data_IF_408823528374
#
_entry.id   IF_408823528374
#
_cell.length_a   1.000
_cell.length_b   1.000
_cell.length_c   1.000
_cell.angle_alpha   90.00
_cell.angle_beta   90.00
_cell.angle_gamma   90.00
#
_symmetry.space_group_name_H-M   'P 1'
#
loop_
_entity.id
_entity.type
_entity.pdbx_description
1 polymer ?
#
# COMPACT_ATOMS: atom_id res chain seq x y z
N UNK A 1 -4.67 15.91 -16.17
CA UNK A 1 -2.90 15.49 -16.76
C UNK A 1 -2.10 15.58 -15.55
N UNK A 2 -0.58 14.94 -15.71
CA UNK A 2 -0.05 14.59 -14.57
C UNK A 2 1.17 16.04 -15.25
N UNK A 3 1.65 16.52 -14.03
CA UNK A 3 2.56 17.71 -14.10
C UNK A 3 4.01 17.05 -13.54
N UNK A 4 4.37 16.52 -14.57
CA UNK A 4 6.00 16.28 -14.74
C UNK A 4 7.34 17.03 -14.86
N UNK A 5 6.68 18.48 -13.86
CA UNK A 5 8.03 19.27 -13.47
C UNK A 5 8.12 19.10 -11.87
N UNK A 6 7.61 17.75 -11.11
CA UNK A 6 7.52 17.44 -9.96
C UNK A 6 8.67 16.25 -10.37
N UNK A 7 8.89 15.79 -11.54
CA UNK A 7 9.44 14.35 -12.02
C UNK A 7 10.81 14.53 -11.89
N UNK A 8 11.62 13.80 -11.57
CA UNK A 8 13.17 13.65 -12.41
C UNK A 8 13.00 12.26 -12.89
N UNK A 9 13.26 12.08 -14.21
CA UNK A 9 13.42 11.05 -14.80
C UNK A 9 14.41 9.75 -14.37
N UNK A 10 14.06 8.56 -15.01
CA UNK A 10 14.97 7.69 -14.28
C UNK A 10 16.26 7.67 -15.11
N UNK A 11 17.31 7.17 -14.11
CA UNK A 11 18.57 8.09 -14.67
C UNK A 11 18.90 7.02 -16.12
N UNK A 12 19.59 7.68 -16.78
CA UNK A 12 19.79 7.39 -18.51
C UNK A 12 20.52 5.95 -18.35
N UNK A 13 21.45 5.47 -17.62
CA UNK A 13 22.00 4.48 -17.10
C UNK A 13 21.45 3.08 -16.72
N UNK A 14 20.41 3.37 -16.38
CA UNK A 14 19.73 2.53 -16.57
C UNK A 14 18.28 1.99 -17.28
N UNK A 15 18.49 3.01 -18.02
CA UNK A 15 17.30 3.16 -19.16
C UNK A 15 18.24 2.52 -20.40
N UNK A 16 19.47 2.99 -20.76
CA UNK A 16 20.59 2.39 -21.46
C UNK A 16 20.56 0.34 -21.30
N UNK A 17 20.15 0.13 -19.54
CA UNK A 17 20.70 -0.89 -19.34
C UNK A 17 19.59 -1.91 -19.83
N UNK A 18 18.19 -1.59 -20.66
CA UNK A 18 17.11 -2.02 -20.67
C UNK A 18 17.20 -2.99 -22.42
N UNK A 19 17.96 -1.98 -23.17
CA UNK A 19 18.53 -2.55 -24.84
C UNK A 19 18.74 -3.77 -24.61
N UNK A 20 19.31 -4.53 -23.16
CA UNK A 20 20.42 -5.42 -23.28
C UNK A 20 19.48 -6.43 -22.57
N UNK A 21 18.01 -6.29 -21.67
CA UNK A 21 17.25 -6.98 -21.37
C UNK A 21 16.67 -7.88 -22.26
N UNK A 22 16.47 -9.49 -21.83
CA UNK A 22 15.19 -9.99 -22.73
C UNK A 22 13.92 -9.47 -23.30
N UNK A 23 13.65 -9.42 -24.87
CA UNK A 23 12.60 -9.05 -25.00
C UNK A 23 11.16 -9.09 -24.37
N UNK A 24 11.04 -10.09 -23.49
CA UNK A 24 10.36 -10.25 -22.75
C UNK A 24 9.98 -9.73 -20.98
N UNK A 25 11.30 -9.10 -21.07
CA UNK A 25 11.44 -8.58 -19.83
C UNK A 25 10.40 -7.31 -19.05
N UNK A 26 10.16 -6.86 -18.04
CA UNK A 26 9.13 -5.90 -17.57
C UNK A 26 9.83 -4.46 -18.10
N UNK A 27 11.15 -4.51 -17.96
CA UNK A 27 12.13 -3.03 -18.74
C UNK A 27 11.56 -3.05 -19.98
N UNK A 28 11.22 -4.42 -20.59
CA UNK A 28 10.79 -3.83 -22.67
C UNK A 28 9.78 -3.24 -22.05
N UNK A 29 9.00 -3.80 -21.58
CA UNK A 29 7.17 -3.42 -21.59
C UNK A 29 6.75 -1.98 -20.82
N UNK A 30 7.56 -1.59 -20.07
CA UNK A 30 7.72 -0.22 -19.55
C UNK A 30 7.18 1.07 -20.31
N UNK A 31 6.99 1.78 -20.18
CA UNK A 31 6.77 3.01 -20.34
C UNK A 31 7.17 4.12 -19.26
N UNK A 32 8.81 4.44 -19.84
CA UNK A 32 9.40 5.08 -19.10
C UNK A 32 9.54 6.78 -19.49
N UNK A 33 9.92 7.30 -18.35
CA UNK A 33 10.21 8.47 -18.12
C UNK A 33 11.59 8.81 -17.97
N UNK A 34 12.35 9.34 -18.89
CA UNK A 34 13.72 9.70 -19.44
C UNK A 34 13.71 10.63 -19.68
N UNK A 35 15.47 10.81 -20.29
CA UNK A 35 16.12 12.25 -20.53
C UNK A 35 15.05 12.79 -21.32
N UNK A 36 14.61 11.92 -22.77
CA UNK A 36 14.21 12.78 -23.89
C UNK A 36 13.12 11.90 -23.87
N UNK A 37 12.45 11.46 -23.04
CA UNK A 37 10.62 10.87 -23.94
C UNK A 37 9.96 10.76 -21.86
N UNK A 38 8.87 11.96 -22.23
CA UNK A 38 7.83 11.82 -21.28
C UNK A 38 6.76 10.48 -21.68
N UNK A 39 6.51 9.67 -20.80
CA UNK A 39 5.63 8.31 -21.14
C UNK A 39 3.71 9.59 -21.35
N UNK A 40 3.08 9.31 -22.26
CA UNK A 40 1.78 9.01 -22.94
C UNK A 40 1.45 7.68 -21.77
N UNK A 41 0.27 8.48 -20.83
CA UNK A 41 -0.11 7.58 -19.86
C UNK A 41 -1.93 7.04 -20.44
N UNK A 42 -2.07 7.22 -21.57
CA UNK A 42 -3.27 6.43 -21.52
C UNK A 42 -3.06 5.16 -22.10
N UNK A 43 -3.96 4.05 -21.47
CA UNK A 43 -3.97 2.82 -20.83
C UNK A 43 -3.21 2.33 -20.44
N UNK A 44 -2.57 2.68 -19.53
CA UNK A 44 -1.29 2.51 -18.28
C UNK A 44 -2.79 2.87 -17.17
N UNK A 45 -2.38 1.87 -16.15
CA UNK A 45 -2.86 1.43 -15.19
C UNK A 45 -2.04 1.15 -13.90
N UNK A 46 -0.67 1.39 -14.02
CA UNK A 46 0.07 1.41 -13.26
C UNK A 46 1.09 2.16 -13.16
N UNK A 47 1.65 3.09 -11.99
CA UNK A 47 2.61 3.99 -12.44
C UNK A 47 3.52 3.75 -11.03
N UNK A 48 4.92 3.36 -11.45
CA UNK A 48 6.11 3.40 -10.70
C UNK A 48 6.43 5.06 -9.99
N UNK A 49 6.95 5.21 -9.00
CA UNK A 49 7.17 6.52 -8.64
C UNK A 49 8.14 7.00 -7.58
N UNK A 50 9.19 6.72 -7.77
CA UNK A 50 10.21 6.96 -6.89
C UNK A 50 9.98 8.31 -5.50
N UNK A 51 9.82 8.07 -4.53
CA UNK A 51 10.30 9.39 -3.85
C UNK A 51 11.55 9.62 -2.79
N UNK A 52 12.35 10.40 -3.14
CA UNK A 52 13.83 10.43 -2.47
C UNK A 52 13.96 11.47 -1.04
N UNK A 53 12.60 11.39 -0.16
CA UNK A 53 12.90 11.72 1.38
C UNK A 53 13.08 11.41 2.15
N UNK A 54 14.18 11.60 3.23
CA UNK A 54 14.68 10.94 4.41
C UNK A 54 15.07 12.24 5.26
N UNK A 55 14.23 13.37 5.69
CA UNK A 55 14.59 13.96 6.33
C UNK A 55 13.91 14.36 7.64
N UNK A 56 13.17 13.23 7.79
CA UNK A 56 12.07 13.00 8.85
C UNK A 56 12.06 11.92 9.63
N UNK A 57 13.32 10.47 8.62
CA UNK A 57 13.85 9.29 9.55
C UNK A 57 14.33 9.91 10.65
N UNK A 58 14.01 9.27 11.82
CA UNK A 58 14.64 9.34 12.97
C UNK A 58 15.91 8.43 13.12
N UNK A 59 16.06 7.72 12.06
CA UNK A 59 16.97 6.63 12.12
C UNK A 59 18.10 7.13 10.87
N UNK A 60 18.04 7.97 10.30
CA UNK A 60 18.74 7.81 9.09
C UNK A 60 18.68 9.44 8.48
N UNK A 61 18.76 10.26 9.22
CA UNK A 61 18.22 11.58 8.80
C UNK A 61 18.87 12.20 7.76
N UNK A 62 18.26 12.38 6.32
CA UNK A 62 18.53 13.36 5.35
C UNK A 62 19.64 12.63 4.75
N UNK A 63 20.06 11.25 4.63
CA UNK A 63 20.64 10.24 3.95
C UNK A 63 20.64 10.00 2.37
N UNK A 64 21.45 10.00 1.72
CA UNK A 64 20.96 9.92 0.15
C UNK A 64 21.31 8.36 -0.04
N UNK A 65 19.81 8.24 -1.02
CA UNK A 65 20.05 6.82 -1.24
C UNK A 65 19.32 7.47 -2.80
N UNK A 66 20.02 5.97 -3.36
CA UNK A 66 18.61 5.28 -5.01
C UNK A 66 18.01 4.33 -5.43
N UNK A 67 17.43 4.81 -6.14
CA UNK A 67 16.42 3.65 -6.92
C UNK A 67 16.85 2.48 -7.26
N UNK A 68 17.73 2.64 -8.29
CA UNK A 68 18.13 2.36 -9.54
C UNK A 68 18.78 1.08 -9.19
N UNK A 69 19.08 0.64 -8.08
CA UNK A 69 18.89 -1.08 -7.94
C UNK A 69 17.69 -1.71 -7.83
N UNK A 70 16.68 -1.12 -7.76
CA UNK A 70 15.39 -1.89 -7.45
C UNK A 70 14.81 -1.91 -8.60
N UNK A 71 15.22 -0.87 -9.57
CA UNK A 71 14.98 -0.66 -11.03
C UNK A 71 15.67 -1.93 -11.84
N UNK A 72 16.53 -1.60 -11.52
CA UNK A 72 17.47 -2.39 -12.30
C UNK A 72 17.22 -4.33 -11.92
N UNK A 73 17.02 -4.55 -10.65
CA UNK A 73 16.35 -5.23 -10.29
C UNK A 73 14.57 -6.27 -10.74
N UNK A 74 13.53 -5.06 -10.70
CA UNK A 74 12.45 -5.18 -11.35
C UNK A 74 12.64 -5.20 -12.84
N UNK A 75 13.14 -4.21 -13.43
CA UNK A 75 12.98 -4.33 -15.28
C UNK A 75 14.00 -6.10 -15.67
N UNK A 76 14.54 -6.34 -14.74
CA UNK A 76 15.36 -8.25 -15.53
C UNK A 76 13.85 -8.55 -14.88
N UNK A 77 12.90 -8.63 -14.49
CA UNK A 77 11.91 -9.89 -13.90
C UNK A 77 11.30 -9.35 -15.51
N UNK A 78 10.66 -11.23 -15.40
CA UNK A 78 9.31 -11.32 -16.53
C UNK A 78 7.98 -10.86 -15.62
N UNK A 79 7.23 -10.60 -16.98
CA UNK A 79 5.82 -10.65 -16.36
C UNK A 79 5.52 -11.46 -16.30
N UNK A 80 3.95 -12.08 -15.60
CA UNK A 80 3.26 -12.80 -16.29
C UNK A 80 2.35 -12.70 -17.01
N UNK A 81 1.20 -12.95 -17.29
CA UNK A 81 0.13 -12.75 -18.58
C UNK A 81 -0.86 -11.56 -18.13
N UNK A 82 0.19 -9.98 -17.58
CA UNK A 82 0.00 -8.97 -17.43
C UNK A 82 -0.90 -8.21 -18.64
N UNK A 83 -1.81 -7.84 -18.28
CA UNK A 83 -2.48 -7.07 -19.51
C UNK A 83 -2.61 -5.70 -19.33
N UNK A 84 -2.15 -4.63 -17.86
CA UNK A 84 -2.28 -3.32 -17.62
C UNK A 84 -1.13 -2.71 -18.44
N UNK A 85 -1.70 -1.95 -18.52
CA UNK A 85 -0.12 -0.89 -19.18
C UNK A 85 0.32 -0.44 -18.01
N UNK A 86 1.96 -0.20 -18.04
CA UNK A 86 2.86 0.26 -16.89
C UNK A 86 3.61 1.74 -17.15
N UNK A 87 3.89 2.40 -16.56
CA UNK A 87 4.68 3.37 -16.61
C UNK A 87 5.48 3.13 -15.08
N UNK A 88 7.01 3.64 -15.24
CA UNK A 88 7.96 4.54 -14.69
C UNK A 88 8.00 5.94 -14.72
N UNK A 89 7.69 6.55 -13.45
CA UNK A 89 7.60 7.94 -13.97
C UNK A 89 8.47 8.79 -13.10
N UNK A 90 10.23 8.07 -13.00
CA UNK A 90 11.34 8.50 -12.22
C UNK A 90 11.00 8.88 -11.00
N UNK A 91 11.65 9.38 -10.58
CA UNK A 91 11.82 10.35 -9.02
C UNK A 91 10.91 11.50 -8.37
N UNK A 92 10.51 11.68 -7.24
CA UNK A 92 10.51 13.03 -6.80
C UNK A 92 11.50 13.15 -5.96
N UNK A 93 12.60 14.33 -6.64
CA UNK A 93 13.82 14.61 -5.64
C UNK A 93 13.11 15.73 -4.30
N UNK A 94 13.98 15.10 -3.08
CA UNK A 94 13.88 16.43 -2.33
C UNK A 94 13.66 17.79 -2.95
N UNK A 95 12.17 17.94 -2.20
CA UNK A 95 12.25 19.91 -2.01
C UNK A 95 13.45 20.56 -1.08
N UNK A 96 12.96 21.94 -1.46
CA UNK A 96 13.92 22.75 -0.35
C UNK A 96 13.56 22.93 1.34
N UNK A 97 12.05 22.11 1.44
CA UNK A 97 11.66 21.97 2.74
C UNK A 97 11.01 20.46 2.41
N UNK A 98 10.74 19.63 3.63
CA UNK A 98 10.06 18.51 3.22
C UNK A 98 8.43 18.96 3.09
N UNK A 99 7.94 19.61 3.15
CA UNK A 99 6.72 20.00 2.74
C UNK A 99 6.27 20.20 1.27
N UNK A 100 7.85 20.87 0.46
CA UNK A 100 8.09 20.69 -0.80
C UNK A 100 7.91 19.24 -1.32
N UNK A 101 8.55 18.30 -0.92
CA UNK A 101 8.47 16.78 -0.88
C UNK A 101 6.80 16.27 -0.92
N UNK A 102 6.48 16.89 0.13
CA UNK A 102 5.17 16.38 0.43
C UNK A 102 4.15 16.71 -0.66
N UNK A 103 3.88 18.42 -1.21
CA UNK A 103 3.54 18.61 -2.01
C UNK A 103 3.39 18.29 -3.15
N UNK A 104 4.33 18.10 -3.66
CA UNK A 104 5.21 17.13 -4.68
C UNK A 104 4.48 16.09 -5.26
N UNK A 105 4.64 14.93 -3.85
CA UNK A 105 3.77 13.66 -3.97
C UNK A 105 2.68 13.72 -3.86
N UNK A 106 1.61 14.58 -3.07
CA UNK A 106 0.15 14.74 -2.77
C UNK A 106 0.00 15.45 -4.69
N UNK A 107 0.49 16.33 -5.12
CA UNK A 107 -0.01 16.89 -6.95
C UNK A 107 -0.24 15.39 -7.60
N UNK A 108 1.22 14.86 -7.39
CA UNK A 108 1.53 13.43 -8.41
C UNK A 108 0.28 12.51 -7.91
N UNK A 109 0.33 12.17 -6.99
CA UNK A 109 -0.87 10.80 -6.45
C UNK A 109 -2.03 10.98 -6.55
N UNK A 110 -2.39 12.71 -6.26
CA UNK A 110 -3.93 13.15 -6.54
C UNK A 110 -3.75 13.37 -8.05
N UNK A 111 -2.88 13.24 -9.28
CA UNK A 111 -3.37 13.25 -10.43
C UNK A 111 -3.61 11.85 -10.98
N UNK A 112 -2.94 11.34 -10.63
CA UNK A 112 -2.54 9.64 -10.59
C UNK A 112 -4.30 8.99 -10.63
N UNK A 113 -4.49 8.96 -9.19
CA UNK A 113 -5.69 8.55 -8.49
C UNK A 113 -7.04 8.57 -9.64
N UNK A 114 -6.86 10.01 -9.38
CA UNK A 114 -8.21 10.64 -10.16
C UNK A 114 -8.03 10.11 -12.14
N UNK A 115 -7.07 9.77 -12.50
CA UNK A 115 -6.91 9.24 -13.94
C UNK A 115 -7.05 7.65 -14.03
N UNK A 116 -7.42 6.97 -12.91
CA UNK A 116 -7.99 5.53 -12.29
C UNK A 116 -6.30 4.91 -12.58
N UNK A 117 -5.48 5.43 -12.27
CA UNK A 117 -3.84 5.10 -12.36
C UNK A 117 -3.00 4.71 -11.32
N UNK A 118 -3.06 3.63 -10.95
CA UNK A 118 -2.38 3.25 -9.36
C UNK A 118 -1.16 3.64 -9.01
N UNK A 119 -0.88 4.99 -8.51
CA UNK A 119 0.54 5.02 -8.01
C UNK A 119 1.36 3.79 -7.13
N UNK A 120 2.12 3.10 -7.50
CA UNK A 120 3.59 2.63 -6.45
C UNK A 120 4.99 3.21 -6.25
N UNK A 121 4.66 3.40 -5.24
CA UNK A 121 5.50 4.34 -4.47
C UNK A 121 6.35 3.87 -3.76
N UNK A 122 7.69 3.86 -4.45
CA UNK A 122 9.01 3.41 -3.47
C UNK A 122 9.26 4.86 -2.66
N UNK A 123 9.69 4.74 -1.29
CA UNK A 123 9.87 6.07 -1.05
C UNK A 123 11.06 5.56 0.38
N UNK A 124 11.72 6.75 0.30
CA UNK A 124 12.69 7.15 1.62
C UNK A 124 11.33 6.73 3.00
N UNK A 125 11.38 7.61 3.77
CA UNK A 125 10.62 7.78 5.42
C UNK A 125 9.33 6.94 5.41
N UNK A 126 8.58 6.54 6.11
CA UNK A 126 7.65 6.24 6.17
C UNK A 126 6.29 7.19 6.85
N UNK A 127 6.96 8.82 6.75
CA UNK A 127 6.31 9.83 7.21
C UNK A 127 5.73 10.38 5.60
N UNK A 128 5.99 9.74 4.31
CA UNK A 128 5.24 9.83 3.15
C UNK A 128 4.10 8.62 3.30
N UNK A 129 3.94 8.71 4.03
CA UNK A 129 2.21 8.15 3.70
C UNK A 129 1.54 8.71 4.35
N UNK A 130 1.70 10.10 5.06
CA UNK A 130 1.27 11.34 5.16
C UNK A 130 1.04 11.87 4.23
N UNK A 131 2.03 12.49 3.72
CA UNK A 131 1.43 12.96 1.98
C UNK A 131 0.97 11.90 1.02
N UNK A 132 1.02 10.66 1.02
CA UNK A 132 0.12 9.42 0.25
C UNK A 132 -1.42 9.72 0.56
N UNK A 133 -1.65 9.83 1.92
CA UNK A 133 -3.31 9.73 2.54
C UNK A 133 -3.42 11.27 1.89
N UNK A 134 -3.20 12.27 2.09
CA UNK A 134 -3.35 13.79 1.54
C UNK A 134 -3.45 14.19 0.50
N UNK A 135 -3.01 12.88 -0.74
CA UNK A 135 -3.54 13.11 -2.05
C UNK A 135 -5.10 12.58 -2.20
N UNK A 136 -5.43 12.52 -1.38
CA UNK A 136 -7.27 12.03 -0.90
C UNK A 136 -8.09 12.90 -0.38
N UNK A 137 -7.87 13.83 -0.19
CA UNK A 137 -8.19 15.15 0.90
C UNK A 137 -9.51 15.93 -0.41
N UNK A 138 -9.26 15.59 -1.74
CA UNK A 138 -10.50 16.13 -2.67
C UNK A 138 -11.36 14.50 -3.45
N UNK A 139 -10.36 13.75 -3.15
CA UNK A 139 -11.03 12.51 -4.00
C UNK A 139 -12.11 11.79 -3.09
N UNK A 140 -11.76 11.57 -2.10
CA UNK A 140 -12.44 10.64 -1.26
C UNK A 140 -13.04 11.28 0.08
N UNK A 141 -13.90 11.17 1.05
CA UNK A 141 -14.20 11.52 2.01
C UNK A 141 -14.10 10.93 2.87
N UNK A 142 -13.97 9.77 2.66
CA UNK A 142 -13.52 8.16 3.67
C UNK A 142 -12.61 7.47 2.86
N UNK A 143 -11.43 7.03 3.65
CA UNK A 143 -9.80 6.43 3.08
C UNK A 143 -9.59 5.30 4.61
N UNK A 144 -9.50 4.24 4.07
CA UNK A 144 -9.22 3.30 4.59
C UNK A 144 -7.91 2.81 4.39
N UNK A 145 -6.74 3.13 5.43
CA UNK A 145 -5.38 2.66 5.50
C UNK A 145 -4.83 1.59 5.87
N UNK A 146 -4.49 0.66 5.37
CA UNK A 146 -3.60 -0.74 6.14
C UNK A 146 -2.27 -0.53 6.01
N UNK A 147 -1.57 -0.55 7.13
CA UNK A 147 0.01 -0.74 7.21
C UNK A 147 0.30 -1.65 7.29
N UNK A 148 1.49 -1.94 7.07
CA UNK A 148 2.44 -3.76 7.45
C UNK A 148 3.44 -2.75 7.82
N UNK A 149 3.64 -3.51 9.24
CA UNK A 149 4.66 -2.54 9.81
C UNK A 149 4.88 -3.24 11.56
N UNK A 150 5.74 -3.30 12.18
CA UNK A 150 5.78 -3.56 13.42
C UNK A 150 5.22 -2.91 14.69
N UNK A 151 5.53 -1.15 14.00
CA UNK A 151 4.83 -0.29 15.09
C UNK A 151 3.22 0.48 14.78
N UNK A 152 2.90 1.10 15.32
CA UNK A 152 1.86 1.75 15.26
C UNK A 152 1.87 3.51 14.69
N UNK A 153 3.58 4.00 15.12
CA UNK A 153 3.88 5.37 14.38
C UNK A 153 2.56 6.39 14.98
N UNK A 154 2.13 6.60 16.14
CA UNK A 154 1.46 7.19 16.75
C UNK A 154 1.75 8.23 17.27
N UNK A 155 2.88 8.02 17.73
CA UNK A 155 4.34 9.31 18.61
C UNK A 155 3.67 10.15 18.81
N UNK A 156 4.65 10.98 19.64
CA UNK A 156 3.89 12.19 19.93
C UNK A 156 3.40 13.52 18.93
N UNK A 157 2.41 14.03 18.51
CA UNK A 157 1.61 14.89 17.56
C UNK A 157 1.96 16.22 17.83
N UNK A 158 2.61 16.28 19.08
CA UNK A 158 3.03 17.46 19.38
C UNK A 158 4.63 18.54 18.87
N UNK A 159 5.20 16.97 18.34
CA UNK A 159 6.27 17.48 17.66
C UNK A 159 6.05 17.66 16.43
N UNK A 160 7.36 17.95 15.57
CA UNK A 160 7.08 17.70 13.97
C UNK A 160 7.13 16.15 13.61
N UNK A 161 6.36 15.88 12.63
CA UNK A 161 6.06 14.87 11.81
C UNK A 161 7.42 14.02 11.43
N UNK A 162 7.09 12.84 12.27
CA UNK A 162 8.28 11.83 11.41
C UNK A 162 8.12 10.23 11.55
N UNK A 163 9.08 9.63 10.71
CA UNK A 163 8.28 8.09 10.61
C UNK A 163 7.63 7.60 11.39
N UNK A 164 7.84 7.41 12.87
CA UNK A 164 6.98 7.10 13.79
C UNK A 164 6.08 8.10 14.68
N UNK A 165 5.81 8.86 14.13
CA UNK A 165 4.73 9.58 14.52
C UNK A 165 3.75 10.14 13.42
N UNK A 166 3.68 9.56 11.95
CA UNK A 166 3.15 10.12 10.76
C UNK A 166 1.44 9.80 10.84
N UNK A 167 1.13 8.52 11.38
CA UNK A 167 -0.39 8.39 11.83
C UNK A 167 -0.88 9.19 12.79
N UNK A 168 -0.28 9.73 14.34
CA UNK A 168 -1.15 10.57 15.24
C UNK A 168 -1.37 12.08 14.22
N UNK A 169 -0.24 12.34 13.63
CA UNK A 169 -0.59 13.47 12.25
C UNK A 169 -1.87 13.18 11.82
N UNK A 170 -1.71 12.36 11.00
CA UNK A 170 -3.23 12.04 10.27
C UNK A 170 -4.44 12.17 10.85
N UNK A 171 -4.30 11.25 11.83
CA UNK A 171 -5.75 11.35 12.98
C UNK A 171 -6.11 12.41 13.26
N UNK A 172 -5.40 13.66 13.97
CA UNK A 172 -5.45 14.73 14.51
C UNK A 172 -5.80 16.21 13.30
N UNK A 173 -5.06 15.92 12.49
CA UNK A 173 -5.42 16.86 11.32
C UNK A 173 -6.15 17.16 10.13
N UNK A 174 -7.35 17.87 10.17
CA UNK A 174 -7.80 18.32 8.75
C UNK A 174 -7.71 18.19 7.28
N UNK A 175 -8.68 17.76 6.89
CA UNK A 175 -9.84 16.92 6.70
C UNK A 175 -9.70 15.83 7.40
N UNK A 176 -10.74 15.28 8.01
CA UNK A 176 -10.68 14.39 9.18
C UNK A 176 -10.82 13.35 7.96
N UNK A 177 -10.34 12.57 6.99
CA UNK A 177 -11.32 11.66 5.93
C UNK A 177 -10.75 10.08 6.52
N UNK A 178 -9.74 9.83 7.65
CA UNK A 178 -9.38 8.45 7.92
C UNK A 178 -10.85 8.34 8.66
N UNK A 179 -11.35 6.70 7.72
CA UNK A 179 -12.47 5.94 8.02
C UNK A 179 -12.08 4.69 8.76
N UNK A 180 -10.78 4.03 8.55
CA UNK A 180 -10.27 3.22 9.26
C UNK A 180 -8.82 2.97 9.06
N UNK A 181 -8.09 2.39 10.08
CA UNK A 181 -6.97 2.18 9.82
C UNK A 181 -6.26 0.88 10.45
N UNK A 182 -5.52 -0.10 9.66
CA UNK A 182 -4.97 -1.68 10.19
C UNK A 182 -3.77 -1.60 10.33
N UNK A 183 -3.64 -2.02 11.40
CA UNK A 183 -1.97 -2.45 11.60
C UNK A 183 -1.87 -3.76 10.86
N UNK A 184 -1.03 -4.52 9.99
CA UNK A 184 -0.87 -5.71 10.00
C UNK A 184 0.71 -5.89 10.51
N UNK A 185 0.87 -6.74 11.33
CA UNK A 185 2.53 -6.86 12.10
C UNK A 185 2.68 -6.41 13.06
N UNK A 186 1.98 -6.29 13.83
CA UNK A 186 2.89 -4.97 15.02
C UNK A 186 2.76 -6.58 15.83
N UNK A 187 4.38 -5.89 16.80
CA UNK A 187 4.67 -6.47 17.62
C UNK A 187 4.53 -6.02 19.27
N UNK A 188 4.06 -6.05 20.23
CA UNK A 188 4.00 -5.76 20.97
C UNK A 188 5.12 -4.81 21.67
N UNK A 189 6.36 -5.53 22.05
CA UNK A 189 7.50 -4.73 22.68
C UNK A 189 7.67 -3.71 21.28
N UNK A 190 7.65 -3.29 20.27
CA UNK A 190 7.82 -2.17 20.14
C UNK A 190 6.59 -1.02 20.30
N UNK A 191 5.44 -1.01 20.48
CA UNK A 191 4.68 -0.57 20.96
C UNK A 191 3.93 -0.04 22.58
N UNK A 192 3.90 1.11 22.62
CA UNK A 192 3.44 1.41 24.16
C UNK A 192 2.15 0.66 24.85
N UNK A 193 1.77 0.45 25.76
CA UNK A 193 0.67 0.14 26.29
C UNK A 193 -0.80 0.88 26.00
N UNK A 194 -0.08 2.10 26.06
CA UNK A 194 -1.64 3.80 25.82
C UNK A 194 -1.20 3.66 24.31
N UNK A 195 -0.23 3.14 23.43
CA UNK A 195 -0.78 3.28 22.12
C UNK A 195 -1.39 1.85 21.65
N UNK A 196 -1.49 0.82 21.83
CA UNK A 196 -2.25 -0.21 22.33
C UNK A 196 -3.74 0.13 22.69
N UNK A 197 -3.68 0.75 23.88
CA UNK A 197 -4.65 1.43 24.18
C UNK A 197 -5.80 2.10 23.48
N UNK A 198 -4.94 3.04 22.42
CA UNK A 198 -5.13 4.40 21.71
C UNK A 198 -5.76 3.90 20.60
N UNK A 199 -5.49 2.67 19.91
CA UNK A 199 -5.88 1.47 18.78
C UNK A 199 -7.37 0.98 18.80
N UNK A 200 -7.61 0.61 20.27
CA UNK A 200 -8.45 -0.17 20.50
C UNK A 200 -9.97 1.23 20.56
N UNK A 201 -9.68 2.20 21.48
CA UNK A 201 -10.36 3.23 21.59
C UNK A 201 -11.50 3.89 20.97
N UNK A 202 -9.94 3.82 19.50
CA UNK A 202 -10.10 4.47 17.80
C UNK A 202 -10.73 3.10 17.46
N UNK A 203 -10.98 2.16 17.40
CA UNK A 203 -11.72 0.89 16.99
C UNK A 203 -10.90 1.17 15.78
N UNK A 204 -9.88 0.78 15.65
CA UNK A 204 -8.50 0.45 14.80
C UNK A 204 -8.36 -0.78 14.86
N UNK A 205 -8.18 -1.41 13.26
CA UNK A 205 -7.66 -2.71 13.97
C UNK A 205 -6.02 -3.27 13.77
N UNK A 206 -6.17 -4.49 14.44
CA UNK A 206 -4.34 -4.24 14.53
C UNK A 206 -4.24 -5.88 15.10
N UNK A 207 -3.09 -6.53 13.89
CA UNK A 207 -3.22 -7.92 13.58
C UNK A 207 -1.68 -8.34 14.00
N UNK A 208 -1.15 -9.36 14.89
CA UNK A 208 0.11 -9.46 15.67
C UNK A 208 0.87 -10.28 14.54
N UNK A 209 1.77 -9.79 14.55
CA UNK A 209 2.96 -10.77 13.15
C UNK A 209 2.47 -12.55 13.69
N UNK A 210 2.37 -13.17 14.73
CA UNK A 210 2.63 -14.41 15.16
C UNK A 210 1.17 -14.94 14.67
N UNK A 211 -0.12 -13.65 14.39
CA UNK A 211 -1.33 -14.41 13.85
C UNK A 211 -1.22 -14.38 12.09
N UNK A 212 -0.55 -13.63 11.66
CA UNK A 212 -0.78 -13.23 10.57
C UNK A 212 0.26 -14.48 9.94
N UNK A 213 1.63 -14.71 10.37
CA UNK A 213 2.50 -15.85 10.16
C UNK A 213 1.78 -17.11 10.51
N UNK A 214 1.43 -17.36 11.17
CA UNK A 214 0.06 -18.49 11.34
C UNK A 214 -0.78 -19.01 10.38
N UNK A 215 -1.77 -17.72 9.48
CA UNK A 215 -2.42 -17.72 8.58
C UNK A 215 -2.61 -16.28 7.79
N UNK A 216 -1.55 -16.20 6.96
CA UNK A 216 -1.33 -15.31 5.87
C UNK A 216 -2.91 -14.58 4.91
N UNK A 217 -3.77 -15.34 5.17
CA UNK A 217 -4.64 -15.80 4.33
C UNK A 217 -5.68 -14.68 5.17
N UNK A 218 -5.35 -14.55 6.75
CA UNK A 218 -6.40 -13.41 7.28
C UNK A 218 -6.25 -12.05 6.81
N UNK A 219 -4.94 -11.85 5.94
CA UNK A 219 -5.11 -10.43 5.42
C UNK A 219 -5.66 -10.03 4.18
N UNK A 220 -6.14 -11.14 3.96
CA UNK A 220 -7.29 -11.04 2.40
C UNK A 220 -8.50 -10.09 2.69
N UNK A 221 -9.40 -10.17 3.21
CA UNK A 221 -10.50 -9.80 3.90
C UNK A 221 -10.08 -8.29 3.86
N UNK A 222 -9.14 -7.78 4.53
CA UNK A 222 -8.27 -6.52 5.49
C UNK A 222 -7.73 -5.75 3.97
N UNK A 223 -7.45 -6.59 3.29
CA UNK A 223 -6.43 -5.48 1.79
C UNK A 223 -7.68 -5.43 1.11
N UNK A 224 -8.95 -6.33 1.31
CA UNK A 224 -10.09 -6.23 0.06
C UNK A 224 -10.59 -4.56 0.18
N UNK A 225 -10.90 -3.96 1.86
CA UNK A 225 -11.65 -3.24 1.78
C UNK A 225 -10.35 -2.04 1.82
N UNK A 226 -9.57 -1.52 1.45
CA UNK A 226 -8.35 -0.70 1.88
C UNK A 226 -8.51 0.01 0.49
N UNK A 227 -7.92 1.38 0.53
CA UNK A 227 -7.78 2.15 0.03
C UNK A 227 -6.40 2.82 -0.60
N UNK A 228 -5.53 2.75 0.79
CA UNK A 228 -4.23 2.92 0.58
C UNK A 228 -3.55 1.81 1.63
N UNK A 229 -2.17 0.72 0.47
CA UNK A 229 -1.78 0.38 1.25
C UNK A 229 -0.42 0.61 1.43
N UNK A 230 0.17 0.77 3.02
CA UNK A 230 1.77 0.79 3.17
C UNK A 230 2.81 -0.25 3.75
N UNK A 231 3.41 -0.15 2.86
CA UNK A 231 4.49 -1.66 3.30
C UNK A 231 5.69 -0.73 3.76
N UNK A 232 6.07 -0.60 5.69
CA UNK A 232 7.27 -0.37 6.21
C UNK A 232 8.45 -1.54 6.16
N UNK A 233 10.06 -1.62 5.27
CA UNK A 233 10.77 -2.45 5.22
C UNK A 233 11.27 -3.01 6.64
N UNK A 234 11.33 -2.11 7.74
CA UNK A 234 11.87 -2.70 8.99
C UNK A 234 10.88 -3.63 9.90
N UNK A 235 9.33 -3.59 8.87
CA UNK A 235 8.34 -5.12 9.35
C UNK A 235 8.60 -6.22 8.80
N UNK A 236 10.30 -6.26 8.20
CA UNK A 236 10.58 -7.71 7.65
C UNK A 236 12.18 -8.17 8.44
N UNK A 237 11.53 -9.44 8.53
CA UNK A 237 13.54 -9.71 9.39
C UNK A 237 14.16 -9.15 9.13
N UNK A 238 15.48 -9.18 9.90
CA UNK A 238 16.59 -8.38 9.62
C UNK A 238 17.65 -9.92 8.56
N UNK A 239 17.14 -10.59 8.35
CA UNK A 239 17.92 -11.79 7.57
C UNK A 239 17.63 -11.96 6.14
N UNK A 240 16.35 -11.29 6.15
CA UNK A 240 16.02 -11.07 4.61
C UNK A 240 16.20 -9.53 3.76
N UNK A 241 16.29 -8.72 4.76
CA UNK A 241 16.89 -6.68 4.21
C UNK A 241 18.23 -6.65 5.29
N UNK A 242 18.58 -5.90 4.36
CA UNK A 242 19.78 -5.56 4.56
C UNK A 242 19.90 -3.80 5.08
N UNK A 243 19.26 -3.43 5.99
CA UNK A 243 18.94 -1.70 6.12
C UNK A 243 20.33 -1.43 7.22
N UNK A 244 20.54 -0.15 6.90
CA UNK A 244 21.73 0.32 7.77
C UNK A 244 21.41 0.62 9.21
N UNK A 245 20.01 0.99 9.46
CA UNK A 245 19.41 0.85 10.83
C UNK A 245 18.04 -0.14 10.83
N UNK A 246 18.01 -0.31 12.12
CA UNK A 246 16.58 -0.85 13.08
C UNK A 246 16.62 -2.05 12.84
N UNK A 247 17.43 -3.08 12.79
CA UNK A 247 17.44 -4.27 12.75
C UNK A 247 16.95 -5.63 13.39
N UNK A 248 15.41 -5.79 13.16
CA UNK A 248 14.49 -7.11 13.92
C UNK A 248 15.01 -8.44 13.33
N UNK A 249 15.77 -9.33 14.27
CA UNK A 249 15.76 -10.65 13.76
C UNK A 249 14.10 -11.30 13.26
N UNK A 250 13.36 -10.44 14.52
CA UNK A 250 11.54 -10.77 14.34
C UNK A 250 10.89 -10.18 13.44
N UNK A 251 10.38 -10.49 12.65
CA UNK A 251 9.38 -10.05 11.40
C UNK A 251 8.70 -10.87 10.63
N UNK A 252 8.43 -10.25 9.11
CA UNK A 252 7.74 -11.06 8.33
C UNK A 252 8.92 -11.54 7.45
N UNK A 253 8.78 -12.73 6.53
CA UNK A 253 10.12 -12.81 5.88
C UNK A 253 9.72 -12.60 4.42
N UNK A 254 10.54 -12.86 3.02
CA UNK A 254 10.17 -12.59 2.02
C UNK A 254 9.28 -12.71 1.19
N UNK A 255 8.57 -14.01 1.46
CA UNK A 255 7.34 -14.88 0.98
C UNK A 255 6.56 -14.46 1.71
N UNK A 256 6.38 -14.28 2.90
CA UNK A 256 5.19 -13.63 3.81
C UNK A 256 4.54 -11.94 2.80
N UNK A 257 5.35 -10.83 2.71
CA UNK A 257 5.26 -9.97 2.36
C UNK A 257 4.89 -9.94 0.85
N UNK A 258 5.81 -10.99 0.60
CA UNK A 258 5.07 -10.67 -1.36
C UNK A 258 4.00 -11.39 -1.42
N UNK A 259 3.36 -12.10 -0.74
CA UNK A 259 1.79 -12.99 -0.37
C UNK A 259 0.80 -11.81 0.16
N UNK A 260 1.59 -11.15 1.18
CA UNK A 260 0.71 -9.72 1.66
C UNK A 260 0.35 -8.36 0.34
N UNK A 261 1.16 -8.65 -0.37
CA UNK A 261 1.26 -7.30 -1.37
C UNK A 261 0.69 -7.69 -2.69
N UNK A 262 0.71 -9.69 -2.65
CA UNK A 262 -0.30 -9.67 -4.03
C UNK A 262 -1.85 -9.61 -3.37
N UNK A 263 -1.94 -9.93 -2.29
CA UNK A 263 -3.53 -9.69 -1.72
C UNK A 263 -3.65 -8.70 -1.79
N UNK A 264 -2.94 -6.92 -1.45
CA UNK A 264 -3.52 -5.83 -1.77
C UNK A 264 -3.69 -5.36 -3.40
N UNK A 265 -2.86 -6.37 -4.15
CA UNK A 265 -2.84 -5.76 -5.88
C UNK A 265 -4.41 -6.43 -6.53
N UNK A 266 -4.88 -7.48 -5.74
CA UNK A 266 -6.16 -8.33 -5.55
C UNK A 266 -7.03 -7.78 -5.52
N UNK A 267 -6.82 -6.60 -4.34
CA UNK A 267 -8.38 -6.16 -4.24
C UNK A 267 -8.68 -4.64 -4.88
N UNK A 268 -9.67 -4.70 -5.53
CA UNK A 268 -10.55 -3.91 -6.90
C UNK A 268 -10.20 -2.22 -6.00
N UNK A 269 -10.19 -2.49 -4.61
CA UNK A 269 -10.51 -1.14 -3.83
C UNK A 269 -8.95 -0.09 -3.78
N UNK A 270 -7.69 -1.29 -3.86
CA UNK A 270 -6.94 -0.28 -3.57
C UNK A 270 -6.42 0.69 -4.48
N UNK A 271 -5.94 1.98 -4.64
CA UNK A 271 -5.91 2.95 -5.51
C UNK A 271 -4.53 3.21 -5.21
N UNK A 272 -3.75 2.88 -4.17
CA UNK A 272 -2.59 3.64 -3.89
C UNK A 272 -1.69 2.25 -3.01
N UNK A 273 -0.61 2.11 -3.35
CA UNK A 273 0.63 0.97 -2.70
C UNK A 273 1.83 2.15 -2.62
N UNK A 274 2.04 1.64 -1.39
CA UNK A 274 4.00 2.57 -0.55
C UNK A 274 4.29 1.42 -0.40
N UNK A 275 6.24 0.96 -0.59
CA UNK A 275 6.69 0.55 0.24
C UNK A 275 7.73 1.67 0.50
N UNK A 276 8.30 1.54 1.89
CA UNK A 276 9.30 2.52 3.00
C UNK A 276 10.24 2.33 3.31
N UNK A 277 10.85 2.79 4.22
CA UNK A 277 12.36 2.73 4.93
C UNK A 277 13.20 2.12 3.66
N UNK A 278 13.28 2.06 2.72
CA UNK A 278 14.43 1.87 1.92
C UNK A 278 15.70 2.71 1.79
N UNK A 279 16.43 2.29 2.87
CA UNK A 279 17.52 2.71 3.13
C UNK A 279 18.75 1.49 3.55
N UNK A 280 19.40 0.98 2.11
CA UNK A 280 19.87 -0.33 2.15
C UNK A 280 21.19 -0.28 2.80
N UNK A 281 22.35 -1.04 3.55
CA UNK A 281 23.62 -1.26 3.73
C UNK A 281 24.24 -0.80 1.94
N UNK A 282 25.28 -0.71 2.24
CA UNK A 282 26.11 -0.17 0.58
C UNK A 282 25.84 -1.81 -0.40
N UNK A 283 25.66 -2.01 -1.16
CA UNK A 283 25.65 -2.39 -2.20
C UNK A 283 24.44 -3.67 -2.32
N UNK A 284 23.52 -3.70 -1.44
CA UNK A 284 22.60 -4.51 -1.07
C UNK A 284 21.39 -5.14 -2.06
N UNK A 285 22.36 -5.86 -3.32
CA UNK A 285 21.64 -6.51 -4.32
C UNK A 285 20.37 -6.79 -3.99
N UNK A 286 20.47 -7.86 -2.77
CA UNK A 286 19.27 -8.64 -2.21
C UNK A 286 18.09 -8.16 -1.54
N UNK A 287 18.48 -7.11 -0.44
CA UNK A 287 17.20 -6.16 -0.69
C UNK A 287 16.65 -5.54 -1.63
N UNK A 288 17.02 -4.63 -2.86
CA UNK A 288 16.73 -4.47 -3.66
C UNK A 288 15.93 -5.28 -4.96
N UNK A 289 16.27 -6.85 -4.80
CA UNK A 289 15.83 -8.12 -5.44
C UNK A 289 13.89 -8.66 -4.38
N UNK A 290 13.95 -8.03 -3.47
CA UNK A 290 13.31 -8.14 -2.14
C UNK A 290 11.86 -7.42 -2.87
N UNK A 291 12.52 -5.96 -2.66
CA UNK A 291 11.75 -5.27 -3.06
C UNK A 291 11.11 -5.26 -4.33
N UNK A 292 11.84 -5.32 -5.23
CA UNK A 292 11.18 -5.88 -6.96
C UNK A 292 10.30 -6.99 -7.03
N UNK A 293 10.46 -8.02 -6.00
CA UNK A 293 9.65 -8.96 -5.81
C UNK A 293 8.48 -8.45 -4.96
N UNK A 294 8.04 -7.61 -3.98
CA UNK A 294 7.20 -7.07 -3.58
C UNK A 294 6.39 -6.56 -4.41
N UNK A 295 7.00 -5.33 -5.45
CA UNK A 295 6.40 -4.74 -6.32
C UNK A 295 6.25 -5.41 -7.70
N UNK A 296 6.09 -6.77 -7.89
CA UNK A 296 5.97 -7.83 -9.00
C UNK A 296 4.93 -8.36 -8.90
N UNK A 297 4.56 -8.63 -7.24
CA UNK A 297 3.89 -9.53 -6.68
C UNK A 297 2.60 -8.69 -6.83
N UNK A 298 2.90 -6.77 -6.31
CA UNK A 298 1.79 -6.10 -5.97
C UNK A 298 0.67 -6.01 -7.71
N UNK A 299 1.79 -5.68 -8.81
CA UNK A 299 1.50 -5.80 -10.23
C UNK A 299 0.61 -7.16 -10.31
N UNK A 300 1.34 -8.12 -10.42
CA UNK A 300 0.56 -9.38 -10.42
C UNK A 300 -0.71 -9.82 -9.86
N UNK A 301 -0.77 -8.85 -8.73
CA UNK A 301 -2.00 -9.31 -7.92
C UNK A 301 -3.26 -7.98 -8.54
N UNK A 302 -2.81 -6.47 -8.97
CA UNK A 302 -3.47 -5.96 -10.09
C UNK A 302 -3.96 -6.57 -11.33
N UNK A 303 -2.88 -7.21 -12.19
CA UNK A 303 -3.72 -7.85 -13.11
C UNK A 303 -4.32 -9.12 -12.73
N UNK A 304 -4.69 -9.56 -11.30
CA UNK A 304 -5.72 -10.88 -11.35
C UNK A 304 -6.65 -10.19 -10.49
N UNK A 305 -6.86 -8.97 -10.87
CA UNK A 305 -8.59 -8.58 -10.48
C UNK A 305 -9.50 -9.14 -10.61
N UNK A 306 -10.57 -9.12 -9.92
CA UNK A 306 -11.94 -9.66 -10.62
C UNK A 306 -12.96 -8.67 -10.26
N UNK A 307 -14.13 -8.09 -11.07
CA UNK A 307 -14.85 -7.46 -10.21
C UNK A 307 -15.90 -8.58 -9.62
N UNK A 308 -16.09 -8.70 -8.66
CA UNK A 308 -16.86 -9.27 -7.81
C UNK A 308 -17.45 -8.59 -6.83
N UNK A 309 -17.96 -7.50 -6.64
CA UNK A 309 -18.05 -6.71 -5.32
C UNK A 309 -19.66 -6.04 -6.29
N UNK A 310 -20.29 -6.11 -7.58
CA UNK A 310 -21.56 -5.70 -7.71
C UNK A 310 -22.31 -6.04 -7.06
N UNK A 311 -22.90 -5.96 -6.18
CA UNK A 311 -24.01 -6.43 -5.45
C UNK A 311 -24.99 -6.14 -5.76
N UNK A 312 -25.53 -5.09 -6.97
CA UNK A 312 -26.43 -5.05 -8.12
C UNK A 312 -27.23 -6.38 -8.48
N UNK A 313 -26.04 -7.29 -8.94
CA UNK A 313 -26.26 -8.59 -9.55
C UNK A 313 -26.13 -9.76 -8.48
N UNK A 314 -27.08 -9.77 -7.89
CA UNK A 314 -27.63 -10.35 -7.13
C UNK A 314 -27.21 -12.73 -7.55
N UNK A 315 -27.06 -12.43 -8.74
CA UNK A 315 -27.00 -13.52 -9.42
C UNK A 315 -25.60 -14.56 -9.37
N UNK A 316 -24.63 -13.30 -9.04
CA UNK A 316 -23.04 -13.66 -9.15
C UNK A 316 -22.96 -14.01 -7.40
N UNK A 317 -23.88 -14.02 -6.42
CA UNK A 317 -23.84 -14.74 -4.92
C UNK A 317 -24.26 -15.93 -4.61
N UNK A 318 -23.73 -16.44 -3.90
CA UNK A 318 -25.19 -17.29 -2.86
C UNK A 318 -25.11 -16.45 -1.82
N UNK A 319 -26.10 -16.83 -1.35
CA UNK A 319 -26.91 -15.94 0.19
C UNK A 319 -26.83 -17.06 0.99
N UNK A 320 -26.57 -17.11 2.30
CA UNK A 320 -26.29 -17.99 3.28
C UNK A 320 -27.18 -17.19 4.55
N UNK A 321 -27.95 -17.71 5.19
CA UNK A 321 -28.04 -17.44 6.51
C UNK A 321 -28.18 -17.85 7.63
N UNK A 322 -27.66 -17.60 8.82
CA UNK A 322 -27.15 -18.12 9.86
C UNK A 322 -27.94 -17.42 11.26
N UNK A 323 -28.80 -18.37 11.81
CA UNK A 323 -29.10 -17.64 13.07
C UNK A 323 -28.23 -17.87 14.15
N UNK A 324 -28.16 -16.81 14.96
CA UNK A 324 -27.09 -16.57 16.14
C UNK A 324 -28.04 -16.36 16.94
N UNK A 325 -28.31 -16.90 18.29
CA UNK A 325 -29.53 -16.01 19.18
C UNK A 325 -30.50 -15.94 18.19
N UNK A 326 -30.92 -14.38 18.52
CA UNK A 326 -32.42 -14.15 17.54
C UNK A 326 -31.72 -13.27 16.67
N UNK A 327 -31.18 -13.53 16.18
CA UNK A 327 -30.60 -12.58 15.07
C UNK A 327 -29.83 -13.38 13.70
N UNK A 328 -30.27 -12.97 13.14
CA UNK A 328 -30.45 -13.50 11.38
C UNK A 328 -28.94 -12.92 11.04
N UNK A 329 -28.13 -13.54 10.99
CA UNK A 329 -26.59 -13.42 10.28
C UNK A 329 -26.70 -13.44 8.88
N UNK A 330 -26.13 -12.84 8.25
CA UNK A 330 -26.61 -12.73 6.14
C UNK A 330 -24.82 -12.97 5.81
N UNK A 331 -24.65 -13.93 4.75
CA UNK A 331 -23.72 -14.03 4.31
C UNK A 331 -24.10 -14.18 2.70
N UNK A 332 -22.47 -13.30 2.20
CA UNK A 332 -22.84 -13.61 0.68
C UNK A 332 -21.50 -14.26 0.32
N UNK A 333 -21.27 -15.31 -0.45
CA UNK A 333 -19.93 -15.95 -1.15
C UNK A 333 -19.90 -15.41 -2.77
N UNK A 334 -19.16 -15.19 -3.40
CA UNK A 334 -18.97 -14.84 -4.43
C UNK A 334 -18.92 -15.90 -5.48
N UNK A 335 -19.69 -16.34 -6.43
CA UNK A 335 -19.28 -17.51 -7.34
C UNK A 335 -18.07 -17.57 -8.22
N UNK A 336 -17.85 -15.88 -8.25
CA UNK A 336 -16.63 -15.78 -9.33
C UNK A 336 -15.31 -16.54 -8.66
N UNK A 337 -14.97 -15.63 -6.97
CA UNK A 337 -13.58 -15.90 -6.54
C UNK A 337 -13.49 -16.62 -5.21
N UNK A 338 -14.93 -16.92 -4.61
CA UNK A 338 -15.16 -17.67 -3.79
C UNK A 338 -15.25 -16.68 -2.17
N UNK A 339 -14.63 -15.44 -2.38
CA UNK A 339 -14.99 -14.63 -1.45
C UNK A 339 -15.96 -14.40 -0.55
N UNK A 340 -16.04 -13.94 0.50
CA UNK A 340 -16.89 -14.10 1.63
C UNK A 340 -17.08 -12.24 2.29
N UNK A 341 -18.38 -12.01 2.04
CA UNK A 341 -19.19 -10.48 2.94
C UNK A 341 -20.37 -11.30 3.38
N UNK A 342 -20.03 -10.33 4.59
CA UNK A 342 -21.28 -10.80 5.78
C UNK A 342 -22.18 -9.17 6.04
N UNK A 343 -23.23 -9.39 5.93
CA UNK A 343 -24.09 -8.09 6.05
C UNK A 343 -24.39 -7.68 7.27
N UNK A 344 -24.02 -6.53 7.90
CA UNK A 344 -23.95 -5.74 9.06
C UNK A 344 -25.57 -5.44 9.19
N UNK A 345 -26.57 -6.10 10.09
CA UNK A 345 -27.25 -5.32 10.33
C UNK A 345 -27.69 -3.69 10.78
N UNK A 346 -28.52 -3.14 10.69
CA UNK A 346 -28.39 -1.70 10.01
C UNK A 346 -29.24 -1.47 12.08
N UNK A 347 -28.69 -0.81 12.38
CA UNK A 347 -28.70 0.02 13.51
C UNK A 347 -30.14 0.87 13.34
N UNK A 348 -31.26 1.12 13.36
CA UNK A 348 -32.20 2.03 13.02
C UNK A 348 -31.69 3.64 13.24
N UNK A 349 -30.74 4.45 12.66
CA UNK A 349 -30.44 5.28 13.28
C UNK A 349 -30.07 6.58 11.87
N UNK A 350 -30.83 6.47 10.56
CA UNK A 350 -31.08 7.62 9.96
C UNK A 350 -32.49 7.39 8.98
N UNK A 351 -32.86 8.34 8.88
CA UNK A 351 -34.31 8.88 7.79
C UNK A 351 -33.39 9.01 6.39
N UNK A 352 -32.43 8.15 5.95
CA UNK A 352 -32.21 7.93 4.18
C UNK A 352 -32.58 7.50 3.66
N UNK A 353 -33.23 7.34 2.44
CA UNK A 353 -34.38 6.34 1.36
C UNK A 353 -33.04 5.45 1.24
N UNK A 354 -31.47 5.28 1.16
CA UNK A 354 -31.07 4.43 0.56
C UNK A 354 -30.94 3.12 1.61
N UNK A 355 -31.62 2.68 1.73
CA UNK A 355 -31.62 1.23 2.05
C UNK A 355 -30.20 0.19 1.60
N UNK A 356 -29.02 0.31 1.41
CA UNK A 356 -27.89 -0.38 1.28
C UNK A 356 -27.73 -1.12 2.38
N UNK A 357 -27.68 -2.07 3.09
CA UNK A 357 -27.20 -2.66 4.33
C UNK A 357 -25.19 -2.62 3.64
N UNK A 358 -24.23 -2.40 4.80
CA UNK A 358 -23.33 -2.24 4.69
C UNK A 358 -22.72 -4.01 4.57
N UNK A 359 -21.80 -4.26 3.72
CA UNK A 359 -21.41 -5.64 3.37
C UNK A 359 -19.59 -5.43 3.85
N UNK A 360 -19.42 -6.14 4.65
CA UNK A 360 -17.38 -6.19 5.28
C UNK A 360 -17.40 -7.41 4.93
N UNK A 361 -16.48 -6.87 4.43
CA UNK A 361 -15.51 -8.35 3.56
C UNK A 361 -15.09 -9.69 4.87
N UNK A 362 -15.54 -10.61 4.80
CA UNK A 362 -14.95 -11.37 5.63
C UNK A 362 -14.43 -12.56 5.19
N UNK A 363 -14.09 -14.17 6.22
CA UNK A 363 -13.42 -15.03 5.44
C UNK A 363 -14.32 -16.37 5.48
N UNK A 364 -13.87 -17.52 4.86
CA UNK A 364 -15.28 -18.50 5.38
C UNK A 364 -15.26 -19.20 6.97
N UNK A 365 -14.24 -19.15 7.57
CA UNK A 365 -14.11 -18.99 9.33
C UNK A 365 -15.11 -18.41 9.83
N UNK A 366 -15.18 -17.53 9.46
CA UNK A 366 -15.86 -16.26 10.35
C UNK A 366 -17.55 -16.80 9.90
N UNK A 367 -17.84 -17.59 8.60
CA UNK A 367 -19.51 -18.27 8.41
C UNK A 367 -19.47 -19.53 9.53
N UNK A 368 -18.73 -20.30 9.50
CA UNK A 368 -18.41 -21.42 10.72
C UNK A 368 -18.56 -21.55 11.74
#
# INVERSE_FOLDING_TARGET
MIDFSFLSPVQDRIVDQIEQLHGQAIGKKLMIHSSTNKPDLEGVKIAILGVLESRNSVDYIGEEFQLSEIRKALYKLFPGNWLHGMADLGDIQKGSSVEDTYFALIQVVSSLVNANIIPVIIGGSQDLTYANYRAYDKISSMVNIVNIDKSFDLGDSSKPINNGSYLGKIILEQPYNLFNYTAIGFQTYFNSQEEIDLMEKLYFESYRLGDISHSISLVEPVLRDADIVTLDLNSVKSSEVSLKQKHSPNGFNGREVCAISRYAGISNKVSSFGVYEYNPSQDDEATAMLVAQILWYFIEGVNCRVNDDDFNDQSNFQKFTVLVEDEELVFYKSKKTGRWWIEIPFLEYSNTKSRQHPLLSCMYDDYE
#
